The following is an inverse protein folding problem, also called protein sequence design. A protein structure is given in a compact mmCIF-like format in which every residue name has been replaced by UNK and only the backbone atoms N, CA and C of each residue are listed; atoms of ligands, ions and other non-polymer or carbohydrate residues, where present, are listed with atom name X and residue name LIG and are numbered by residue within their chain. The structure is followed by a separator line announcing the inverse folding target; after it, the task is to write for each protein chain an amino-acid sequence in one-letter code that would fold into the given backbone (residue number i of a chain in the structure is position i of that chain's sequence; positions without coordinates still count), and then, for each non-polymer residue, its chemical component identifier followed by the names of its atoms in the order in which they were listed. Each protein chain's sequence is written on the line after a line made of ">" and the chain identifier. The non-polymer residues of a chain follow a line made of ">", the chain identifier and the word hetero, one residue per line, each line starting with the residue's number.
data_IF_221067672989
#
_entry.id   IF_221067672989
#
_cell.length_a   1.000
_cell.length_b   1.000
_cell.length_c   1.000
_cell.angle_alpha   90.00
_cell.angle_beta   90.00
_cell.angle_gamma   90.00
#
_symmetry.space_group_name_H-M   'P 1'
#
loop_
_entity.id
_entity.type
_entity.pdbx_description
1 polymer ?
#
# COMPACT_ATOMS: atom_id res chain seq x y z
N UNK A 1 -8.76 11.26 -13.35
CA UNK A 1 -7.74 9.86 -13.45
C UNK A 1 -6.64 10.53 -13.76
N UNK A 2 -5.47 9.76 -12.97
CA UNK A 2 -4.23 10.33 -12.75
C UNK A 2 -3.04 9.51 -13.59
N UNK A 3 -2.14 10.53 -14.63
CA UNK A 3 -2.06 9.77 -15.78
C UNK A 3 -0.95 8.75 -15.82
N UNK A 4 -0.15 9.00 -13.60
CA UNK A 4 0.51 8.12 -13.51
C UNK A 4 0.12 7.06 -13.15
N UNK A 5 -0.89 6.84 -12.54
CA UNK A 5 -1.75 5.78 -12.46
C UNK A 5 -2.28 4.48 -13.30
N UNK A 6 -2.74 5.06 -14.57
CA UNK A 6 -3.22 4.89 -15.93
C UNK A 6 -1.69 4.19 -16.47
N UNK A 7 -0.22 4.95 -16.55
CA UNK A 7 0.80 4.47 -16.75
C UNK A 7 1.18 3.01 -16.68
N UNK A 8 1.26 3.12 -15.08
CA UNK A 8 1.69 1.79 -14.15
C UNK A 8 0.48 0.28 -14.48
N UNK A 9 -0.69 0.86 -14.08
CA UNK A 9 -1.93 -0.26 -14.71
C UNK A 9 -1.72 -0.83 -16.43
N UNK A 10 -1.32 0.49 -16.74
CA UNK A 10 -0.80 0.36 -18.85
C UNK A 10 0.28 -0.80 -18.93
N UNK A 11 1.30 -0.17 -17.95
CA UNK A 11 2.55 -1.15 -17.84
C UNK A 11 2.60 -2.22 -17.31
N UNK A 12 1.71 -3.08 -16.76
CA UNK A 12 1.72 -3.83 -16.01
C UNK A 12 0.54 -4.76 -17.09
N UNK A 13 -0.05 -4.41 -17.68
CA UNK A 13 -0.81 -5.03 -18.98
C UNK A 13 0.09 -5.60 -20.47
N UNK A 14 0.79 -4.60 -20.33
CA UNK A 14 1.54 -4.63 -21.62
C UNK A 14 3.01 -5.34 -21.50
N UNK A 15 3.37 -5.26 -20.19
CA UNK A 15 4.36 -6.06 -19.99
C UNK A 15 4.90 -7.61 -20.44
N UNK A 16 3.92 -8.43 -20.88
CA UNK A 16 3.81 -9.87 -20.87
C UNK A 16 4.13 -9.82 -23.09
N UNK A 17 3.74 -8.64 -23.50
CA UNK A 17 3.69 -8.63 -24.90
C UNK A 17 4.61 -7.72 -25.51
N UNK A 18 5.49 -6.87 -24.64
CA UNK A 18 6.70 -6.15 -24.63
C UNK A 18 8.10 -6.41 -24.28
N UNK A 19 7.63 -7.50 -23.72
CA UNK A 19 8.91 -8.48 -23.32
C UNK A 19 9.32 -9.24 -23.93
N UNK A 20 8.80 -9.97 -25.02
CA UNK A 20 8.90 -10.66 -25.98
C UNK A 20 9.88 -9.34 -27.32
N UNK A 21 10.15 -8.38 -27.10
CA UNK A 21 10.66 -7.43 -28.54
C UNK A 21 10.91 -6.19 -27.50
N UNK A 22 11.34 -6.13 -26.61
CA UNK A 22 12.31 -5.40 -26.13
C UNK A 22 13.26 -6.06 -24.91
N UNK A 23 14.49 -6.00 -24.75
CA UNK A 23 15.14 -6.12 -23.79
C UNK A 23 15.37 -6.36 -22.43
N UNK A 24 14.80 -7.06 -21.99
CA UNK A 24 14.18 -6.67 -20.33
C UNK A 24 15.30 -5.97 -19.20
N UNK A 25 16.67 -5.25 -19.90
CA UNK A 25 16.74 -4.54 -19.08
C UNK A 25 17.09 -2.46 -19.32
N UNK A 26 15.85 -2.66 -21.00
CA UNK A 26 15.51 -1.60 -21.11
C UNK A 26 13.63 -1.71 -20.48
N UNK A 27 13.40 -2.81 -20.11
CA UNK A 27 11.83 -2.63 -19.37
C UNK A 27 12.74 -2.17 -18.01
N UNK A 28 13.31 -2.33 -17.09
CA UNK A 28 13.57 -2.96 -16.53
C UNK A 28 14.31 -0.89 -15.75
N UNK A 29 14.19 -0.47 -16.75
CA UNK A 29 15.15 1.18 -16.84
C UNK A 29 14.17 2.32 -16.72
N UNK A 30 12.96 2.02 -17.75
CA UNK A 30 11.81 2.47 -17.99
C UNK A 30 10.90 2.53 -16.79
N UNK A 31 10.96 0.87 -16.20
CA UNK A 31 9.94 0.52 -14.92
C UNK A 31 10.33 1.30 -13.87
N UNK A 32 11.62 1.35 -13.67
CA UNK A 32 12.49 2.37 -12.31
C UNK A 32 12.15 4.22 -12.46
N UNK A 33 12.34 3.97 -13.58
CA UNK A 33 12.20 5.58 -14.02
C UNK A 33 10.69 6.06 -13.45
N UNK A 34 9.82 5.33 -13.93
CA UNK A 34 8.20 5.70 -13.38
C UNK A 34 7.97 5.74 -12.52
N UNK A 35 8.93 4.45 -11.58
CA UNK A 35 8.18 4.62 -9.95
C UNK A 35 8.84 5.90 -9.30
N UNK A 36 9.84 6.08 -9.84
CA UNK A 36 11.08 6.70 -8.92
C UNK A 36 10.26 8.48 -9.64
N UNK A 37 9.47 8.40 -10.61
CA UNK A 37 8.89 9.57 -11.00
C UNK A 37 7.86 9.78 -9.96
N UNK A 38 6.89 8.70 -10.21
CA UNK A 38 5.43 8.62 -9.16
C UNK A 38 5.99 8.51 -8.16
N UNK A 39 6.65 8.33 -7.61
CA UNK A 39 7.22 8.47 -5.90
C UNK A 39 7.33 9.62 -5.70
N UNK A 40 7.95 10.46 -6.56
CA UNK A 40 8.40 11.94 -6.01
C UNK A 40 7.24 12.69 -6.40
N UNK A 41 6.08 12.32 -7.43
CA UNK A 41 4.90 13.18 -7.08
C UNK A 41 4.20 12.56 -5.81
N UNK A 42 4.15 11.52 -5.80
CA UNK A 42 3.05 11.08 -4.39
C UNK A 42 3.59 11.92 -3.42
N UNK A 43 5.15 12.08 -3.27
CA UNK A 43 5.66 12.93 -1.78
C UNK A 43 5.52 13.97 -2.09
N UNK A 44 5.34 14.89 -3.38
CA UNK A 44 5.10 16.15 -3.60
C UNK A 44 3.68 16.04 -2.84
N UNK A 45 2.55 15.27 -3.51
CA UNK A 45 1.28 15.81 -3.14
C UNK A 45 0.98 15.05 -1.91
N UNK A 46 1.64 14.56 -1.78
CA UNK A 46 1.44 14.30 0.04
C UNK A 46 1.89 15.27 1.00
N UNK A 47 3.25 16.29 1.01
CA UNK A 47 3.21 17.30 1.22
C UNK A 47 2.40 18.78 0.86
N UNK A 48 1.92 18.65 0.05
CA UNK A 48 1.60 19.80 -0.33
C UNK A 48 0.00 19.33 -0.12
N UNK A 49 -1.03 18.77 -0.15
CA UNK A 49 -2.33 18.19 -0.20
C UNK A 49 -2.71 18.51 1.64
N UNK A 50 -3.72 19.53 2.11
CA UNK A 50 -4.00 20.18 3.33
C UNK A 50 -4.38 18.70 3.78
N UNK A 51 -3.69 17.99 5.29
CA UNK A 51 -3.92 16.94 5.72
C UNK A 51 -4.77 16.98 7.59
N UNK A 52 -5.46 17.24 8.09
CA UNK A 52 -5.79 17.27 9.74
C UNK A 52 -4.75 16.24 10.40
N UNK A 53 -3.91 16.27 11.76
CA UNK A 53 -3.15 15.96 12.03
C UNK A 53 -4.19 14.94 13.10
N UNK A 54 -3.49 13.65 13.13
CA UNK A 54 -4.36 12.66 13.75
C UNK A 54 -5.25 12.95 15.06
N UNK A 55 -6.21 12.34 15.36
CA UNK A 55 -7.08 13.37 16.73
C UNK A 55 -7.49 11.97 17.18
N UNK A 56 -7.03 11.64 18.30
CA UNK A 56 -6.93 9.79 19.19
C UNK A 56 -8.82 9.84 19.33
N UNK A 57 -9.07 10.59 19.72
CA UNK A 57 -10.97 10.42 20.45
C UNK A 57 -11.92 10.72 19.39
N UNK A 58 -11.25 11.06 17.62
CA UNK A 58 -12.19 11.24 17.15
C UNK A 58 -12.86 10.05 15.75
N UNK A 59 -12.48 9.08 16.26
CA UNK A 59 -13.11 7.52 15.58
C UNK A 59 -13.38 6.78 16.71
N UNK A 60 -13.77 5.34 16.50
CA UNK A 60 -13.70 4.30 17.01
C UNK A 60 -12.47 3.88 17.39
N UNK A 61 -12.24 2.78 18.27
CA UNK A 61 -11.03 1.86 18.81
C UNK A 61 -10.88 0.89 17.19
N UNK A 62 -10.25 0.74 17.01
CA UNK A 62 -9.64 -0.58 16.10
C UNK A 62 -8.54 0.08 14.81
N UNK A 63 -8.72 -1.24 13.73
CA UNK A 63 -8.34 -1.16 12.71
C UNK A 63 -8.33 -0.96 11.42
N UNK A 64 -8.39 -0.02 10.61
CA UNK A 64 -8.42 0.20 9.57
C UNK A 64 -7.26 -0.61 8.75
N UNK A 65 -7.41 -2.12 7.81
CA UNK A 65 -6.13 -2.84 7.70
C UNK A 65 -6.55 -2.63 5.74
N UNK A 66 -5.61 -1.93 5.50
CA UNK A 66 -5.41 -1.73 3.65
C UNK A 66 -4.53 -2.35 2.84
N UNK A 67 -4.87 -3.36 2.12
CA UNK A 67 -3.54 -3.68 1.31
C UNK A 67 -4.70 -4.92 0.55
N UNK A 68 -3.90 -5.86 -0.18
CA UNK A 68 -4.30 -7.08 -1.44
C UNK A 68 -4.46 -8.09 -0.46
N UNK A 69 -6.06 -8.25 0.46
CA UNK A 69 -6.46 -9.46 1.19
C UNK A 69 -7.16 -10.16 0.25
N UNK A 70 -7.40 -9.79 -1.24
CA UNK A 70 -7.88 -10.90 -1.77
C UNK A 70 -6.97 -11.65 -3.16
N UNK A 71 -5.57 -10.98 -2.70
CA UNK A 71 -5.00 -11.77 -4.00
C UNK A 71 -4.36 -13.26 -3.20
N UNK A 72 -4.09 -13.92 -4.28
CA UNK A 72 -3.41 -15.18 -4.33
C UNK A 72 -1.62 -15.54 -3.90
N UNK A 73 -1.63 -13.72 -3.26
CA UNK A 73 0.00 -14.03 -3.26
C UNK A 73 0.60 -13.98 -1.70
N UNK A 74 2.25 -13.88 -1.43
CA UNK A 74 2.59 -13.72 0.18
C UNK A 74 2.13 -12.51 0.51
N UNK A 75 1.91 -11.73 0.22
CA UNK A 75 1.45 -10.38 0.14
C UNK A 75 0.14 -10.59 1.09
N UNK A 76 -0.78 -11.10 0.12
CA UNK A 76 -2.54 -11.54 0.45
C UNK A 76 -2.35 -12.14 1.88
N UNK A 77 -1.76 -13.52 1.52
CA UNK A 77 -1.31 -14.43 2.83
C UNK A 77 -0.77 -13.77 4.30
N UNK A 78 -0.08 -12.73 3.99
CA UNK A 78 0.31 -12.14 5.44
C UNK A 78 -0.83 -11.38 5.68
N UNK A 79 -1.42 -10.38 4.64
CA UNK A 79 -2.44 -9.53 5.66
C UNK A 79 -3.84 -10.20 5.87
N UNK A 80 -4.07 -11.34 5.46
CA UNK A 80 -4.97 -12.33 5.94
C UNK A 80 -4.61 -12.97 7.31
N UNK A 81 -3.18 -13.23 7.55
CA UNK A 81 -2.89 -13.76 9.12
C UNK A 81 -2.98 -13.02 10.02
N UNK A 82 -2.39 -11.28 9.32
CA UNK A 82 -2.91 -10.40 10.18
C UNK A 82 -4.46 -10.00 10.54
N UNK A 83 -5.13 -10.53 9.83
CA UNK A 83 -6.55 -10.13 10.09
C UNK A 83 -7.29 -11.19 10.53
N UNK A 84 -6.81 -12.53 11.10
CA UNK A 84 -6.91 -13.44 11.47
C UNK A 84 -6.64 -13.26 13.18
N UNK A 85 -5.41 -12.72 13.04
CA UNK A 85 -5.06 -12.51 14.75
C UNK A 85 -5.72 -11.55 15.04
N UNK A 86 -6.14 -10.30 14.67
CA UNK A 86 -7.11 -9.05 15.04
C UNK A 86 -8.33 -9.89 15.58
N UNK A 87 -8.90 -10.84 14.68
CA UNK A 87 -9.88 -11.27 15.26
C UNK A 87 -10.45 -12.34 16.35
N UNK A 88 -9.12 -13.28 16.47
CA UNK A 88 -8.53 -13.89 17.83
C UNK A 88 -8.57 -13.23 18.94
N UNK A 89 -7.63 -12.10 18.77
CA UNK A 89 -7.60 -11.31 19.68
C UNK A 89 -8.98 -10.12 20.12
N UNK A 90 -10.21 -9.92 19.11
CA UNK A 90 -11.04 -9.37 19.51
C UNK A 90 -10.89 -7.88 18.98
N UNK A 91 -9.81 -7.66 18.71
CA UNK A 91 -9.33 -6.14 18.18
C UNK A 91 -10.78 -6.07 16.93
N UNK A 92 -11.30 -5.01 17.59
CA UNK A 92 -11.81 -4.61 16.21
C UNK A 92 -11.49 -4.02 15.30
N UNK A 93 -12.02 -4.38 13.39
CA UNK A 93 -11.13 -3.94 12.49
C UNK A 93 -11.93 -3.71 11.39
N UNK A 94 -11.26 -3.46 10.47
CA UNK A 94 -12.14 -2.68 8.80
C UNK A 94 -11.30 -3.44 7.80
N UNK A 95 -11.56 -4.15 6.70
CA UNK A 95 -10.56 -4.64 5.90
C UNK A 95 -10.81 -3.57 4.65
N UNK A 96 -9.95 -2.97 3.63
CA UNK A 96 -9.92 -2.23 2.51
C UNK A 96 -9.03 -2.69 1.36
N UNK A 97 -9.82 -3.22 0.45
CA UNK A 97 -8.63 -4.17 -0.56
C UNK A 97 -7.69 -3.01 -1.39
N UNK A 98 -6.91 -3.08 -1.93
CA UNK A 98 -5.67 -2.40 -1.95
C UNK A 98 -4.95 -3.47 -3.02
N UNK A 99 -5.08 -2.92 -4.71
CA UNK A 99 -4.15 -3.56 -5.47
C UNK A 99 -3.43 -2.52 -6.26
N UNK A 100 -2.30 -2.73 -7.38
CA UNK A 100 -2.20 -2.23 -8.04
C UNK A 100 -2.53 -2.88 -9.11
N UNK A 101 -2.88 -4.35 -9.26
CA UNK A 101 -2.46 -5.31 -10.28
C UNK A 101 -3.67 -6.31 -10.08
N UNK A 102 -4.97 -5.67 -10.99
CA UNK A 102 -6.11 -6.16 -11.03
C UNK A 102 -6.19 -7.50 -12.30
N UNK A 103 -4.95 -8.03 -12.61
CA UNK A 103 -5.23 -9.00 -12.96
C UNK A 103 -4.60 -10.23 -12.13
N UNK A 104 -4.22 -10.31 -11.00
CA UNK A 104 -3.25 -10.79 -10.23
C UNK A 104 -4.38 -12.48 -10.22
N UNK A 105 -3.74 -13.37 -10.03
CA UNK A 105 -4.70 -14.58 -9.37
C UNK A 105 -5.57 -14.19 -8.06
N UNK A 106 -6.79 -14.38 -7.44
CA UNK A 106 -7.52 -13.95 -6.81
C UNK A 106 -8.03 -14.81 -5.97
N UNK A 107 -8.06 -15.03 -4.67
CA UNK A 107 -8.53 -15.79 -3.58
C UNK A 107 -9.73 -15.57 -2.77
N UNK A 108 -10.32 -16.41 -2.18
CA UNK A 108 -11.62 -15.91 -2.00
C UNK A 108 -10.96 -15.02 0.20
N UNK A 109 -12.13 -14.30 0.14
CA UNK A 109 -11.54 -13.15 1.28
C UNK A 109 -12.13 -13.80 2.48
N UNK A 110 -11.78 -14.56 3.47
CA UNK A 110 -12.84 -14.67 4.80
C UNK A 110 -13.56 -13.81 5.49
N UNK A 111 -12.42 -12.22 5.24
CA UNK A 111 -13.06 -11.38 6.44
C UNK A 111 -13.60 -10.22 5.46
N UNK A 112 -14.66 -10.82 4.30
CA UNK A 112 -15.37 -10.03 3.29
C UNK A 112 -16.81 -9.08 4.17
N UNK A 113 -17.03 -9.48 5.27
CA UNK A 113 -17.97 -9.24 6.05
C UNK A 113 -17.91 -7.73 6.69
N UNK A 114 -16.16 -7.92 7.13
CA UNK A 114 -15.02 -6.32 7.20
C UNK A 114 -15.16 -5.59 6.25
N UNK A 115 -14.89 -5.97 5.05
CA UNK A 115 -15.05 -5.03 3.83
C UNK A 115 -15.68 -3.04 3.94
N UNK A 116 -15.33 -2.65 3.95
CA UNK A 116 -15.94 -1.08 3.82
C UNK A 116 -15.30 -0.24 3.65
N UNK A 117 -16.31 0.48 3.04
CA UNK A 117 -15.72 2.01 2.26
C UNK A 117 -15.23 3.11 2.65
N UNK A 118 -15.27 3.06 4.31
CA UNK A 118 -15.31 4.05 4.85
C UNK A 118 -13.74 3.66 5.69
N UNK A 119 -13.53 4.51 6.73
CA UNK A 119 -12.31 4.17 7.54
C UNK A 119 -12.40 4.83 8.60
N UNK A 120 -13.57 3.46 9.59
CA UNK A 120 -14.45 4.17 11.02
C UNK A 120 -13.74 3.75 12.08
N UNK A 121 -11.98 3.41 11.97
CA UNK A 121 -10.97 3.19 12.91
C UNK A 121 -10.10 4.18 13.21
N UNK A 122 -9.67 4.54 14.21
CA UNK A 122 -8.37 5.66 14.00
C UNK A 122 -6.99 5.50 13.80
N UNK A 123 -6.49 4.20 13.23
CA UNK A 123 -5.65 4.09 13.04
C UNK A 123 -5.65 2.90 11.82
N UNK A 124 -4.69 3.43 10.88
CA UNK A 124 -4.19 2.35 9.64
C UNK A 124 -3.57 1.55 9.35
N UNK A 125 -3.24 0.34 9.32
CA UNK A 125 -2.14 -0.39 8.69
C UNK A 125 -2.35 -0.69 7.59
N UNK A 126 -1.09 0.23 6.56
CA UNK A 126 -1.51 -0.20 4.99
C UNK A 126 -0.15 -1.32 5.11
N UNK A 127 -0.59 -2.75 4.81
CA UNK A 127 0.10 -3.79 4.54
C UNK A 127 0.28 -3.50 3.10
N UNK A 128 1.27 -2.92 2.40
CA UNK A 128 1.58 -2.41 0.92
C UNK A 128 2.76 -2.95 0.70
N UNK A 129 3.41 -3.01 -0.28
CA UNK A 129 4.59 -3.01 -0.56
C UNK A 129 5.51 -1.94 -0.86
N UNK A 130 6.91 -1.52 0.13
CA UNK A 130 6.90 -0.08 -0.21
C UNK A 130 7.46 0.61 -1.25
N UNK A 131 7.56 -0.46 -2.71
CA UNK A 131 7.09 0.65 -3.65
C UNK A 131 6.25 0.46 -4.16
N UNK A 132 4.71 0.12 -3.84
CA UNK A 132 3.57 1.06 -4.32
C UNK A 132 2.99 1.62 -3.50
N UNK A 133 3.46 1.93 -2.41
CA UNK A 133 2.93 2.77 -0.50
C UNK A 133 2.77 3.71 -1.68
N UNK A 134 3.80 4.84 -2.62
CA UNK A 134 3.36 5.94 -2.85
C UNK A 134 2.35 5.90 -4.05
N UNK A 135 2.20 4.77 -4.47
CA UNK A 135 0.65 4.76 -5.30
C UNK A 135 -0.43 4.82 -5.11
N UNK A 136 -0.25 4.14 -3.78
CA UNK A 136 -1.55 4.15 -3.07
C UNK A 136 -2.44 4.94 -2.47
N UNK A 137 -1.12 6.15 -1.96
CA UNK A 137 -1.45 8.15 -1.82
C UNK A 137 -2.43 8.35 -3.07
N UNK A 138 -1.69 8.23 -4.45
CA UNK A 138 -2.31 8.45 -5.22
C UNK A 138 -3.80 8.13 -5.64
N UNK A 139 -3.96 6.91 -5.51
CA UNK A 139 -5.44 6.01 -6.14
C UNK A 139 -6.21 6.41 -5.00
N UNK A 140 -6.10 6.21 -3.44
CA UNK A 140 -6.67 6.66 -2.69
C UNK A 140 -7.25 7.73 -2.10
N UNK A 141 -6.13 8.92 -2.66
CA UNK A 141 -6.43 10.17 -2.04
C UNK A 141 -5.62 10.66 -0.36
N UNK A 142 -6.09 11.08 0.02
CA UNK A 142 -5.24 11.93 0.94
C UNK A 142 -6.03 11.83 2.47
N UNK A 143 -7.28 10.76 2.10
CA UNK A 143 -9.18 11.12 2.83
C UNK A 143 -7.79 9.87 3.67
N UNK A 144 -7.64 8.71 3.94
CA UNK A 144 -7.13 7.43 4.53
C UNK A 144 -5.96 8.43 5.71
N UNK A 145 -5.40 9.27 4.96
CA UNK A 145 -4.06 10.14 6.10
C UNK A 145 -4.65 10.87 6.51
N UNK A 146 -5.79 11.75 6.46
CA UNK A 146 -6.24 12.85 7.72
C UNK A 146 -6.94 12.59 8.32
N UNK A 147 -6.39 12.72 9.64
CA UNK A 147 -6.68 12.69 11.23
C UNK A 147 -6.60 11.12 11.62
N UNK A 148 -5.72 10.19 10.62
CA UNK A 148 -6.12 8.84 11.03
C UNK A 148 -4.57 9.05 11.54
N UNK A 149 -4.07 8.12 12.77
CA UNK A 149 -2.43 7.60 13.00
C UNK A 149 -2.10 6.34 11.68
N UNK A 150 -1.40 6.80 11.07
CA UNK A 150 -0.99 5.65 9.81
C UNK A 150 0.75 4.64 9.74
N UNK A 151 0.06 3.71 9.61
CA UNK A 151 1.16 2.71 9.96
C UNK A 151 1.29 1.79 9.21
N UNK A 152 2.38 2.13 8.49
CA UNK A 152 2.76 1.62 7.12
C UNK A 152 3.65 0.36 7.56
N UNK A 153 3.31 -0.86 7.11
CA UNK A 153 3.60 -2.48 7.16
C UNK A 153 4.40 -2.66 6.08
N UNK A 154 5.89 -2.54 6.17
CA UNK A 154 6.32 -2.58 4.74
C UNK A 154 7.22 -4.01 5.30
N UNK A 155 6.79 -4.69 3.91
CA UNK A 155 7.62 -6.29 3.58
C UNK A 155 8.81 -5.65 2.85
N UNK A 156 10.37 -5.96 3.21
CA UNK A 156 11.19 -5.96 2.93
C UNK A 156 12.71 -6.98 2.91
N UNK A 157 13.10 -7.45 2.01
CA UNK A 157 14.03 -8.74 2.25
C UNK A 157 15.11 -8.52 2.22
N UNK A 158 15.64 -7.65 2.16
CA UNK A 158 16.86 -6.66 1.93
C UNK A 158 17.73 -6.12 3.23
N UNK A 159 18.84 -6.36 4.06
CA UNK A 159 19.26 -5.50 4.90
C UNK A 159 18.92 -3.68 4.77
N UNK A 160 18.92 -3.43 3.32
CA UNK A 160 19.16 -1.84 3.20
C UNK A 160 17.71 -1.25 2.54
N UNK A 161 17.28 -0.25 2.84
CA UNK A 161 16.28 0.24 2.17
C UNK A 161 16.73 1.07 0.61
N UNK A 162 16.38 1.14 -0.30
CA UNK A 162 16.71 1.85 -1.52
C UNK A 162 16.73 3.47 -0.91
N UNK A 163 17.57 3.77 -1.36
CA UNK A 163 17.81 5.25 -1.14
C UNK A 163 16.40 6.18 -1.67
N UNK A 164 16.23 5.63 -2.66
CA UNK A 164 14.73 6.50 -3.62
C UNK A 164 13.70 6.08 -2.93
N UNK A 165 13.55 5.22 -1.70
CA UNK A 165 12.08 5.14 -0.89
C UNK A 165 12.31 5.53 0.18
N UNK A 166 13.86 6.42 0.98
CA UNK A 166 14.02 7.16 2.25
C UNK A 166 12.65 8.14 2.24
N UNK A 167 12.27 9.17 0.92
CA UNK A 167 11.74 9.90 0.90
C UNK A 167 10.05 9.58 1.42
N UNK A 168 9.82 8.38 1.22
CA UNK A 168 8.29 7.98 1.44
C UNK A 168 8.07 7.48 2.75
N UNK A 169 8.70 7.46 4.06
CA UNK A 169 8.77 7.49 5.25
C UNK A 169 8.01 8.86 5.87
N UNK A 170 8.04 10.28 4.83
CA UNK A 170 6.93 10.87 5.50
C UNK A 170 5.89 10.74 5.39
N UNK A 171 5.22 9.41 4.57
CA UNK A 171 3.68 9.50 4.43
C UNK A 171 3.20 8.37 5.68
N UNK A 172 4.03 7.59 6.62
CA UNK A 172 3.48 7.69 7.54
C UNK A 172 3.86 8.09 8.94
N UNK A 173 3.72 7.30 10.38
CA UNK A 173 3.29 8.07 11.19
C UNK A 173 3.82 6.49 12.08
N UNK A 174 4.70 5.55 11.18
CA UNK A 174 4.96 4.39 12.48
C UNK A 174 5.34 3.84 10.96
N UNK A 175 6.62 2.48 11.38
CA UNK A 175 6.63 1.58 10.67
C UNK A 175 7.09 0.18 10.89
N UNK A 176 6.19 -0.91 10.39
CA UNK A 176 6.36 -2.23 11.20
C UNK A 176 7.28 -2.94 9.97
N UNK A 177 8.01 -3.61 10.40
CA UNK A 177 8.98 -4.73 9.44
C UNK A 177 8.70 -6.33 10.21
N UNK A 178 8.69 -7.22 9.18
CA UNK A 178 8.81 -8.70 9.29
C UNK A 178 9.64 -9.05 10.58
N UNK A 179 10.64 -8.70 10.45
CA UNK A 179 12.10 -9.10 11.37
C UNK A 179 12.72 -7.95 11.53
N UNK A 180 13.87 -8.11 12.90
CA UNK A 180 14.90 -7.19 12.84
C UNK A 180 15.70 -7.12 11.79
N UNK A 181 16.09 -7.81 11.22
CA UNK A 181 16.46 -7.99 9.75
C UNK A 181 16.29 -6.75 8.62
N UNK A 182 14.71 -6.38 9.20
CA UNK A 182 14.25 -5.29 7.99
C UNK A 182 14.00 -4.55 8.25
N UNK A 183 14.69 -4.23 9.78
CA UNK A 183 14.50 -3.18 10.46
C UNK A 183 15.23 -1.58 10.56
#
# INVERSE_FOLDING_TARGET
>A
MDLSSTILEVGHKVRPVVGKIVPQFIIDKIYAKVTSNTGRMAVHKFKTEPKKKFKPNKFKRGINLVGDIESATGLGQSIRLLAGVMEDQNIPFATHQFTLNENGFSQENPFADKNTKGYPYGINVFHINTADFPSAYLKLGPKPWSEHYNIAHWVWELEELPEHWIPYMCMANEFWTPSEFAS
#
